data_IF_138345134305
#
_entry.id   IF_138345134305
#
_cell.length_a   1.000
_cell.length_b   1.000
_cell.length_c   1.000
_cell.angle_alpha   90.00
_cell.angle_beta   90.00
_cell.angle_gamma   90.00
#
_symmetry.space_group_name_H-M   'P 1'
#
loop_
_entity.id
_entity.type
_entity.pdbx_description
1 polymer ?
#
# COMPACT_ATOMS: atom_id res chain seq x y z
N UNK A 1 -0.97 -39.59 22.50
CA UNK A 1 -2.34 -39.53 22.88
C UNK A 1 -2.80 -38.13 21.90
N UNK A 2 -3.59 -38.55 21.33
CA UNK A 2 -4.27 -37.34 20.26
C UNK A 2 -5.12 -36.26 20.55
N UNK A 3 -4.82 -34.94 21.45
CA UNK A 3 -5.58 -33.83 21.80
C UNK A 3 -6.13 -33.15 20.37
N UNK A 4 -6.90 -34.33 19.79
CA UNK A 4 -7.84 -33.81 18.44
C UNK A 4 -8.88 -32.91 19.67
N UNK A 5 -8.45 -31.29 19.66
CA UNK A 5 -8.87 -29.73 20.19
C UNK A 5 -10.32 -30.28 19.68
N UNK A 6 -11.22 -30.07 20.34
CA UNK A 6 -12.90 -30.15 19.46
C UNK A 6 -12.50 -28.89 18.89
N UNK A 7 -12.89 -28.95 17.68
CA UNK A 7 -12.63 -28.15 16.11
C UNK A 7 -13.64 -27.06 16.33
N UNK A 8 -14.87 -27.51 16.88
CA UNK A 8 -16.52 -27.10 16.89
C UNK A 8 -15.72 -25.73 18.10
N UNK A 9 -15.38 -26.39 19.30
CA UNK A 9 -15.37 -25.50 20.39
C UNK A 9 -13.95 -24.70 20.24
N UNK A 10 -13.23 -24.94 19.24
CA UNK A 10 -12.04 -23.40 19.10
C UNK A 10 -13.05 -22.41 18.77
N UNK A 11 -13.74 -22.76 17.30
CA UNK A 11 -14.08 -22.20 16.24
C UNK A 11 -15.69 -21.17 17.03
N UNK A 12 -16.41 -21.72 17.81
CA UNK A 12 -17.65 -20.95 18.91
C UNK A 12 -16.65 -19.77 19.75
N UNK A 13 -15.75 -20.45 20.41
CA UNK A 13 -14.90 -19.53 21.52
C UNK A 13 -13.97 -18.09 20.65
N UNK A 14 -13.85 -18.64 19.14
CA UNK A 14 -13.57 -17.41 17.96
C UNK A 14 -14.32 -16.67 17.56
N UNK A 15 -15.38 -16.98 17.26
CA UNK A 15 -16.30 -16.34 16.84
C UNK A 15 -16.88 -15.85 17.88
N UNK A 16 -17.50 -16.13 19.24
CA UNK A 16 -18.19 -15.79 20.46
C UNK A 16 -17.46 -14.58 20.71
N UNK A 17 -15.74 -14.94 20.84
CA UNK A 17 -14.92 -13.44 20.86
C UNK A 17 -15.03 -12.74 20.03
N UNK A 18 -14.98 -12.90 18.71
CA UNK A 18 -14.83 -11.47 17.28
C UNK A 18 -16.39 -11.09 17.44
N UNK A 19 -17.64 -11.43 18.29
CA UNK A 19 -18.97 -10.89 18.26
C UNK A 19 -19.45 -10.14 19.86
N UNK A 20 -18.41 -10.32 20.13
CA UNK A 20 -18.11 -9.01 21.49
C UNK A 20 -16.97 -7.97 21.18
N UNK A 21 -16.02 -8.35 20.56
CA UNK A 21 -14.57 -8.03 20.41
C UNK A 21 -14.12 -6.95 19.02
N UNK A 22 -15.08 -7.11 18.26
CA UNK A 22 -14.40 -6.70 17.04
C UNK A 22 -14.50 -5.24 16.98
N UNK A 23 -13.65 -4.62 15.69
CA UNK A 23 -13.49 -3.42 15.90
C UNK A 23 -14.57 -2.83 15.15
N UNK A 24 -15.11 -1.48 15.60
CA UNK A 24 -15.57 -0.62 14.62
C UNK A 24 -14.63 -0.24 14.01
N UNK A 25 -15.00 -0.70 12.17
CA UNK A 25 -14.45 -0.13 10.88
C UNK A 25 -15.29 0.14 10.18
N UNK A 26 -15.20 1.33 9.56
CA UNK A 26 -16.34 1.91 8.54
C UNK A 26 -16.60 0.82 7.14
N UNK A 27 -15.53 0.15 6.68
CA UNK A 27 -16.29 -1.03 5.90
C UNK A 27 -16.93 -2.39 6.60
N UNK A 28 -16.84 -2.45 7.65
CA UNK A 28 -17.77 -3.57 8.55
C UNK A 28 -19.17 -3.26 8.41
N UNK A 29 -19.21 -2.46 8.40
CA UNK A 29 -20.76 -1.62 8.09
C UNK A 29 -21.40 -1.84 6.64
N UNK A 30 -20.55 -2.61 5.74
CA UNK A 30 -20.82 -2.57 4.60
C UNK A 30 -21.15 -4.67 4.14
N UNK A 31 -21.94 -5.01 3.28
CA UNK A 31 -22.11 -5.73 2.61
C UNK A 31 -21.68 -5.69 0.97
N UNK A 32 -21.52 -4.54 0.83
CA UNK A 32 -20.74 -4.22 -1.19
C UNK A 32 -19.72 -5.01 -1.03
N UNK A 33 -19.64 -5.78 -2.11
CA UNK A 33 -18.36 -5.60 -2.75
C UNK A 33 -17.61 -4.96 -3.23
N UNK A 34 -17.72 -3.95 -3.45
CA UNK A 34 -17.15 -2.57 -4.21
C UNK A 34 -16.21 -2.27 -2.82
N UNK A 35 -17.48 -1.92 -1.79
CA UNK A 35 -16.56 -1.41 -0.10
C UNK A 35 -15.50 -2.28 0.21
N UNK A 36 -16.03 -3.37 0.01
CA UNK A 36 -14.93 -4.34 1.19
C UNK A 36 -13.37 -4.31 0.13
N UNK A 37 -13.88 -4.49 -1.00
CA UNK A 37 -12.77 -4.54 -1.84
C UNK A 37 -11.81 -3.65 -1.74
N UNK A 38 -12.03 -2.41 -2.08
CA UNK A 38 -11.26 -1.18 -1.79
C UNK A 38 -10.92 -1.32 -0.63
N UNK A 39 -11.51 -1.75 0.59
CA UNK A 39 -10.87 -1.56 1.62
C UNK A 39 -9.88 -2.62 1.83
N UNK A 40 -9.86 -3.97 1.31
CA UNK A 40 -8.52 -4.86 1.71
C UNK A 40 -7.40 -4.16 0.42
N UNK A 41 -7.83 -3.89 -0.24
CA UNK A 41 -6.62 -3.25 -1.19
C UNK A 41 -6.06 -1.98 -0.58
N UNK A 42 -6.84 -1.30 0.03
CA UNK A 42 -6.14 0.07 0.80
C UNK A 42 -5.26 -0.92 2.09
N UNK A 43 -5.98 -1.46 2.71
CA UNK A 43 -5.21 -2.19 4.18
C UNK A 43 -3.73 -2.88 3.78
N UNK A 44 -3.08 -3.28 2.14
CA UNK A 44 -2.32 -3.87 1.79
C UNK A 44 -0.92 -2.89 2.31
N UNK A 45 -0.36 -3.52 3.40
CA UNK A 45 0.98 -3.35 3.60
C UNK A 45 0.84 -1.64 4.13
N UNK A 46 -0.33 -1.42 4.72
CA UNK A 46 -0.97 0.19 5.12
C UNK A 46 -2.10 -0.23 6.48
N UNK A 47 -1.38 0.30 7.98
CA UNK A 47 -1.95 0.55 8.98
C UNK A 47 -3.39 0.90 8.94
N UNK A 48 -4.58 0.29 9.41
CA UNK A 48 -6.22 0.23 9.70
C UNK A 48 -6.24 1.68 10.17
N UNK A 49 -5.46 2.41 11.32
CA UNK A 49 -5.69 3.79 11.68
C UNK A 49 -5.51 4.70 10.64
N UNK A 50 -4.53 5.14 9.46
CA UNK A 50 -3.78 5.33 8.18
C UNK A 50 -5.00 5.38 7.13
N UNK A 51 -5.65 3.91 7.25
CA UNK A 51 -6.71 3.77 6.06
C UNK A 51 -7.80 4.11 5.96
N UNK A 52 -8.41 4.29 7.29
CA UNK A 52 -9.52 5.27 7.70
C UNK A 52 -9.93 6.54 7.25
N UNK A 53 -9.43 7.55 6.88
CA UNK A 53 -9.71 8.69 6.52
C UNK A 53 -9.61 8.76 5.35
N UNK A 54 -8.29 7.66 4.29
CA UNK A 54 -8.29 7.71 2.86
C UNK A 54 -9.52 7.09 2.40
N UNK A 55 -10.53 5.96 3.29
CA UNK A 55 -11.42 5.43 2.13
C UNK A 55 -12.52 6.03 2.48
N UNK A 56 -12.88 6.58 4.18
CA UNK A 56 -14.13 7.72 3.60
C UNK A 56 -14.24 8.60 2.59
N UNK A 57 -12.46 9.52 2.78
CA UNK A 57 -12.47 10.81 1.46
C UNK A 57 -12.53 10.07 0.16
N UNK A 58 -12.21 8.73 0.02
CA UNK A 58 -12.77 7.81 -1.62
C UNK A 58 -13.90 7.72 -2.21
N UNK A 59 -14.89 7.18 -0.73
CA UNK A 59 -16.17 6.90 -0.98
C UNK A 59 -17.12 8.02 -0.93
N UNK A 60 -16.63 9.31 -0.38
CA UNK A 60 -17.38 10.62 -0.73
C UNK A 60 -17.01 10.58 -2.27
N UNK A 61 -16.64 10.99 -2.99
CA UNK A 61 -15.74 11.27 -4.07
C UNK A 61 -16.05 10.39 -5.19
N UNK A 62 -15.91 8.75 -5.01
CA UNK A 62 -16.13 7.70 -5.97
C UNK A 62 -16.85 6.51 -5.09
N UNK A 63 -18.45 6.93 -4.49
CA UNK A 63 -19.34 6.17 -3.97
C UNK A 63 -19.53 4.45 -4.59
N UNK A 64 -18.92 4.31 -6.08
CA UNK A 64 -19.64 3.21 -6.52
C UNK A 64 -18.28 2.60 -7.39
N UNK A 65 -17.94 1.96 -8.07
CA UNK A 65 -17.30 1.35 -8.92
C UNK A 65 -17.16 1.43 -10.19
N UNK A 66 -18.47 2.30 -10.91
CA UNK A 66 -18.79 3.08 -11.74
C UNK A 66 -17.93 4.41 -11.99
N UNK A 67 -17.99 4.93 -11.00
CA UNK A 67 -17.07 6.49 -10.31
C UNK A 67 -15.53 6.22 -10.53
N UNK A 68 -15.06 5.07 -10.12
CA UNK A 68 -13.51 4.64 -9.77
C UNK A 68 -13.08 4.28 -11.42
N UNK A 69 -14.12 3.42 -12.48
CA UNK A 69 -14.13 3.74 -13.75
C UNK A 69 -13.68 4.29 -15.09
N UNK A 70 -14.90 5.69 -14.19
CA UNK A 70 -15.06 6.87 -15.32
C UNK A 70 -13.81 8.03 -15.16
N UNK A 71 -13.30 7.67 -13.89
CA UNK A 71 -12.42 9.10 -13.23
C UNK A 71 -11.12 8.73 -13.74
N UNK A 72 -10.54 10.08 -14.21
CA UNK A 72 -9.21 10.04 -14.69
C UNK A 72 -8.19 9.39 -13.89
N UNK A 73 -7.00 8.68 -14.58
CA UNK A 73 -5.97 7.89 -13.34
C UNK A 73 -5.19 9.45 -12.72
N UNK A 74 -5.06 10.37 -12.93
CA UNK A 74 -4.62 11.39 -12.15
C UNK A 74 -5.55 11.92 -10.82
N UNK A 75 -6.71 12.10 -10.91
CA UNK A 75 -7.36 11.96 -10.00
C UNK A 75 -7.65 11.07 -8.48
N UNK A 76 -7.59 9.77 -9.01
CA UNK A 76 -7.87 8.89 -8.59
C UNK A 76 -6.17 8.63 -7.43
N UNK A 77 -5.31 8.73 -8.37
CA UNK A 77 -3.66 8.56 -7.62
C UNK A 77 -3.84 10.06 -6.49
N UNK A 78 -4.76 10.86 -6.80
CA UNK A 78 -4.66 12.39 -6.15
C UNK A 78 -5.11 12.04 -4.61
N UNK A 79 -6.43 11.06 -4.73
CA UNK A 79 -6.72 10.74 -3.43
C UNK A 79 -6.00 10.09 -3.11
N UNK A 80 -5.49 9.10 -3.53
CA UNK A 80 -4.79 7.88 -2.95
C UNK A 80 -3.14 8.65 -2.31
N UNK A 81 -3.25 10.00 -2.84
CA UNK A 81 -1.39 10.53 -2.24
C UNK A 81 -1.19 10.55 -0.91
N UNK A 82 -0.21 9.87 -0.47
CA UNK A 82 0.47 9.89 1.23
C UNK A 82 -0.03 8.55 1.34
N UNK A 83 -0.68 7.22 0.82
CA UNK A 83 -1.39 6.08 1.20
C UNK A 83 -0.26 5.00 0.82
N UNK A 84 0.64 5.65 -0.40
CA UNK A 84 1.67 4.51 -0.67
C UNK A 84 1.48 3.64 -2.14
N UNK A 85 2.76 2.78 -2.34
CA UNK A 85 2.32 1.60 -3.35
C UNK A 85 0.95 2.31 -4.05
N UNK A 86 1.51 2.85 -4.90
CA UNK A 86 0.19 3.98 -6.14
C UNK A 86 0.01 2.83 -7.34
N UNK A 87 0.73 1.57 -7.53
CA UNK A 87 0.19 0.44 -8.21
C UNK A 87 -0.97 -0.16 -7.46
N UNK A 88 -1.13 -0.19 -6.62
CA UNK A 88 -2.58 -0.37 -6.08
C UNK A 88 -3.74 0.30 -6.35
N UNK A 89 -3.88 1.33 -6.70
CA UNK A 89 -4.74 1.90 -6.81
C UNK A 89 -4.83 2.54 -8.31
N UNK A 90 -3.60 2.14 -9.25
CA UNK A 90 -3.69 1.66 -10.55
C UNK A 90 -4.30 0.81 -11.26
N UNK A 91 -4.34 -0.65 -10.52
CA UNK A 91 -4.79 -1.94 -10.55
C UNK A 91 -5.56 -2.03 -10.14
N UNK A 92 -6.36 -0.88 -9.11
CA UNK A 92 -7.86 -1.05 -8.41
C UNK A 92 -8.71 -0.52 -9.55
N UNK A 93 -7.91 0.80 -10.20
CA UNK A 93 -8.86 0.69 -11.45
C UNK A 93 -8.52 0.20 -13.05
N UNK A 94 -7.95 -0.46 -13.37
CA UNK A 94 -7.81 -1.41 -14.49
C UNK A 94 -8.52 -2.42 -13.87
N UNK A 95 -9.04 -2.92 -12.86
CA UNK A 95 -10.04 -4.13 -12.82
C UNK A 95 -11.50 -3.28 -12.53
N UNK A 96 -11.89 -2.07 -11.85
CA UNK A 96 -12.45 -1.70 -11.80
C UNK A 96 -13.48 -1.56 -13.57
N UNK A 97 -12.59 -0.78 -14.61
CA UNK A 97 -12.39 -0.71 -15.80
C UNK A 97 -13.57 -2.36 -16.27
N UNK A 98 -12.32 -3.11 -16.21
CA UNK A 98 -12.71 -4.69 -16.56
C UNK A 98 -13.72 -5.12 -16.10
N UNK A 99 -14.15 -4.75 -14.65
CA UNK A 99 -15.11 -5.33 -14.29
C UNK A 99 -16.33 -4.73 -14.85
N UNK A 100 -16.37 -3.36 -15.41
CA UNK A 100 -17.68 -2.57 -15.37
C UNK A 100 -17.94 -3.07 -16.88
N UNK A 101 -17.16 -3.51 -18.17
CA UNK A 101 -16.90 -3.58 -19.26
C UNK A 101 -17.48 -5.20 -19.44
N UNK A 102 -16.47 -6.19 -18.66
CA UNK A 102 -16.83 -7.67 -18.70
C UNK A 102 -17.81 -8.20 -17.98
N UNK A 103 -18.01 -7.24 -17.07
CA UNK A 103 -19.14 -8.13 -15.89
C UNK A 103 -20.20 -7.34 -15.45
N UNK A 104 -20.39 -6.13 -16.60
CA UNK A 104 -21.60 -5.94 -16.17
C UNK A 104 -21.55 -4.63 -14.81
N UNK A 105 -20.27 -4.26 -14.48
CA UNK A 105 -20.32 -3.14 -12.99
C UNK A 105 -20.70 -4.00 -12.34
N UNK A 106 -20.61 -5.78 -12.09
CA UNK A 106 -20.66 -6.85 -11.16
C UNK A 106 -19.33 -7.36 -10.31
N UNK A 107 -18.86 -6.99 -9.36
CA UNK A 107 -17.52 -7.89 -9.12
C UNK A 107 -17.74 -9.04 -8.95
N UNK A 108 -16.61 -10.17 -9.64
CA UNK A 108 -17.06 -11.46 -9.65
C UNK A 108 -17.34 -12.37 -8.31
N UNK A 109 -17.69 -13.18 -8.88
CA UNK A 109 -18.46 -13.74 -7.26
C UNK A 109 -17.40 -15.27 -7.55
N UNK A 110 -16.79 -15.65 -8.21
CA UNK A 110 -16.25 -16.88 -8.37
C UNK A 110 -14.58 -16.17 -8.28
N UNK A 111 -13.99 -17.52 -7.76
CA UNK A 111 -13.01 -17.47 -7.25
C UNK A 111 -11.97 -17.18 -8.24
N UNK A 112 -11.88 -17.70 -9.34
CA UNK A 112 -11.00 -18.03 -10.36
C UNK A 112 -11.19 -16.73 -11.81
N UNK A 113 -12.20 -16.14 -11.58
CA UNK A 113 -13.05 -14.97 -12.29
C UNK A 113 -12.10 -13.98 -11.51
N UNK A 114 -12.10 -14.20 -10.41
CA UNK A 114 -11.80 -12.63 -9.33
C UNK A 114 -10.41 -12.53 -9.30
N UNK A 115 -9.81 -13.12 -9.22
CA UNK A 115 -8.05 -13.27 -9.22
C UNK A 115 -7.44 -12.84 -10.31
N UNK A 116 -8.18 -12.71 -11.18
CA UNK A 116 -7.56 -12.35 -12.84
C UNK A 116 -7.52 -11.36 -12.17
N UNK A 117 -8.12 -10.36 -11.60
CA UNK A 117 -8.57 -8.85 -11.74
C UNK A 117 -7.28 -8.32 -11.44
N UNK A 118 -6.58 -7.18 -11.77
CA UNK A 118 -5.30 -6.82 -11.50
C UNK A 118 -5.40 -5.65 -10.20
N UNK A 119 -4.38 -6.60 -9.60
CA UNK A 119 -3.74 -6.57 -7.65
C UNK A 119 -5.04 -7.18 -7.03
N UNK A 120 -5.67 -8.06 -7.55
CA UNK A 120 -6.42 -9.15 -6.43
C UNK A 120 -5.61 -10.38 -6.69
N UNK A 121 -5.09 -10.53 -6.09
CA UNK A 121 -4.34 -11.99 -5.00
C UNK A 121 -5.00 -13.18 -4.13
N UNK A 122 -4.65 -13.65 -4.07
CA UNK A 122 -5.59 -14.96 -3.74
C UNK A 122 -6.34 -14.69 -1.86
N UNK A 123 -5.30 -14.07 -1.27
CA UNK A 123 -5.59 -12.97 -0.09
C UNK A 123 -7.17 -12.26 -0.18
N UNK A 124 -6.57 -11.47 -0.98
CA UNK A 124 -8.49 -10.46 -1.36
C UNK A 124 -9.56 -11.22 -1.89
N UNK A 125 -9.14 -12.09 -3.02
CA UNK A 125 -10.28 -12.84 -3.27
C UNK A 125 -10.97 -13.72 -2.38
N UNK A 126 -10.33 -14.01 -1.32
CA UNK A 126 -10.40 -14.68 0.39
C UNK A 126 -11.24 -14.08 0.77
N UNK A 127 -10.81 -12.91 1.43
CA UNK A 127 -10.71 -12.07 1.96
C UNK A 127 -12.89 -11.35 1.82
N UNK A 128 -12.44 -10.66 0.05
CA UNK A 128 -13.98 -10.31 -0.14
C UNK A 128 -14.99 -11.16 -0.06
N UNK A 129 -14.71 -12.74 -1.22
CA UNK A 129 -15.67 -13.35 -1.14
C UNK A 129 -15.81 -13.71 0.41
N UNK A 130 -15.60 -14.38 0.71
CA UNK A 130 -15.63 -15.15 2.58
C UNK A 130 -16.40 -13.97 3.24
N UNK A 131 -15.95 -12.68 3.13
CA UNK A 131 -16.86 -11.63 4.01
C UNK A 131 -18.63 -11.44 3.33
N UNK A 132 -18.55 -10.93 2.01
CA UNK A 132 -20.10 -10.38 0.90
C UNK A 132 -20.55 -11.80 0.60
N UNK A 133 -20.04 -13.18 0.39
CA UNK A 133 -20.65 -14.41 -0.34
C UNK A 133 -20.61 -15.33 0.58
N UNK A 134 -20.15 -15.57 1.67
CA UNK A 134 -19.60 -16.49 2.73
C UNK A 134 -19.04 -17.44 2.29
N UNK A 135 -18.31 -17.72 1.34
CA UNK A 135 -17.56 -18.12 0.55
C UNK A 135 -16.20 -18.82 1.73
N UNK A 136 -16.12 -20.28 1.44
CA UNK A 136 -15.52 -21.22 2.66
C UNK A 136 -13.63 -20.97 2.04
N UNK A 137 -13.28 -19.53 2.14
CA UNK A 137 -11.89 -19.53 1.51
C UNK A 137 -10.51 -18.84 2.61
N UNK A 138 -10.10 -19.40 3.31
CA UNK A 138 -9.09 -18.83 4.25
C UNK A 138 -8.45 -17.43 3.64
N UNK A 139 -8.37 -16.31 4.25
CA UNK A 139 -7.94 -15.18 4.01
C UNK A 139 -6.05 -14.93 4.32
N UNK A 140 -5.55 -15.75 4.38
CA UNK A 140 -3.94 -16.09 4.60
C UNK A 140 -3.39 -14.73 4.25
N UNK A 141 -3.34 -13.74 5.07
CA UNK A 141 -2.40 -12.83 4.86
C UNK A 141 -1.03 -12.51 6.42
N UNK A 142 0.19 -11.93 6.46
CA UNK A 142 0.97 -11.88 7.47
C UNK A 142 0.80 -12.03 8.65
N UNK A 143 -0.56 -11.41 9.57
CA UNK A 143 -1.15 -11.69 10.50
C UNK A 143 -1.54 -12.82 10.47
N UNK A 144 -2.58 -13.66 9.62
CA UNK A 144 -3.39 -14.54 10.19
C UNK A 144 -2.29 -15.83 10.09
N UNK A 145 -1.07 -15.73 8.93
CA UNK A 145 0.04 -16.89 8.87
C UNK A 145 0.85 -16.74 10.44
N UNK A 146 0.84 -15.74 10.99
CA UNK A 146 1.80 -15.75 12.06
C UNK A 146 1.02 -16.26 13.29
N UNK A 147 -0.35 -15.77 13.64
CA UNK A 147 -1.45 -15.96 14.72
C UNK A 147 -1.19 -17.35 14.86
N UNK A 148 -1.76 -18.64 13.38
CA UNK A 148 -1.79 -20.03 13.32
C UNK A 148 -0.07 -20.51 13.67
N UNK A 149 0.57 -19.74 12.81
CA UNK A 149 2.32 -20.45 12.74
C UNK A 149 2.40 -20.64 14.19
N UNK A 150 1.98 -19.89 15.15
CA UNK A 150 1.99 -19.49 17.12
C UNK A 150 1.18 -20.64 17.81
N UNK A 151 -0.14 -20.86 16.94
CA UNK A 151 -0.88 -21.72 17.88
C UNK A 151 -0.56 -22.80 17.67
N UNK A 152 0.25 -23.67 16.39
CA UNK A 152 0.35 -24.69 15.97
C UNK A 152 2.01 -24.93 16.17
N UNK A 153 2.53 -23.88 16.50
CA UNK A 153 4.16 -23.82 16.88
C UNK A 153 4.40 -24.40 15.93
N UNK A 154 5.34 -23.97 14.37
CA UNK A 154 5.46 -23.94 13.58
C UNK A 154 6.40 -22.66 13.36
N UNK A 155 7.61 -23.23 13.31
CA UNK A 155 9.13 -22.39 13.32
C UNK A 155 9.30 -21.86 11.49
N UNK A 156 9.31 -22.50 11.05
CA UNK A 156 9.08 -21.90 9.22
C UNK A 156 7.86 -22.05 8.82
N UNK A 157 7.35 -21.13 7.68
CA UNK A 157 6.60 -20.81 6.72
C UNK A 157 6.76 -21.96 5.44
N UNK A 158 7.26 -23.01 5.32
CA UNK A 158 7.74 -24.03 4.19
C UNK A 158 5.97 -24.05 3.50
N UNK A 159 6.26 -24.82 2.28
CA UNK A 159 5.09 -25.05 1.84
C UNK A 159 3.63 -26.45 2.27
N UNK A 160 4.81 -27.21 3.13
CA UNK A 160 4.21 -28.21 4.05
C UNK A 160 3.48 -27.04 4.78
N UNK A 161 3.95 -26.30 5.88
CA UNK A 161 3.06 -25.58 7.01
C UNK A 161 2.41 -25.08 6.40
N UNK A 162 2.44 -24.12 5.36
CA UNK A 162 1.38 -23.60 5.11
C UNK A 162 0.29 -24.07 4.52
N UNK A 163 0.14 -25.34 3.74
CA UNK A 163 -0.88 -26.54 3.60
C UNK A 163 -1.69 -26.83 4.59
N UNK A 164 -0.74 -26.98 5.90
CA UNK A 164 -1.17 -27.46 7.34
C UNK A 164 -2.15 -26.48 7.83
N UNK A 165 -1.17 -24.85 7.78
CA UNK A 165 -2.18 -23.99 8.24
C UNK A 165 -3.45 -23.84 7.87
N UNK A 166 -3.61 -23.80 5.90
CA UNK A 166 -4.60 -23.50 5.46
C UNK A 166 -5.57 -24.55 5.46
N UNK A 167 -5.65 -26.17 5.67
CA UNK A 167 -6.57 -26.79 6.09
C UNK A 167 -6.86 -26.61 7.57
N UNK A 168 -6.20 -26.00 8.50
CA UNK A 168 -6.54 -25.98 9.73
C UNK A 168 -8.04 -24.95 9.71
N UNK A 169 -7.79 -23.93 9.17
CA UNK A 169 -8.58 -22.82 9.44
C UNK A 169 -9.81 -23.55 8.06
N UNK A 170 -9.84 -24.00 6.78
CA UNK A 170 -10.93 -24.64 6.52
C UNK A 170 -11.71 -25.72 7.40
N UNK A 171 -10.79 -26.29 8.54
CA UNK A 171 -11.82 -27.53 9.37
C UNK A 171 -13.25 -26.34 10.59
N UNK A 172 -12.38 -25.12 10.83
CA UNK A 172 -13.02 -23.86 11.39
C UNK A 172 -14.26 -23.14 10.52
N UNK A 173 -13.96 -23.16 9.36
CA UNK A 173 -15.15 -22.97 8.84
C UNK A 173 -16.27 -23.61 8.42
N UNK A 174 -16.18 -24.75 8.46
CA UNK A 174 -17.07 -25.37 8.65
C UNK A 174 -18.13 -25.61 9.36
N UNK A 175 -17.39 -24.57 11.03
CA UNK A 175 -18.53 -24.52 12.42
C UNK A 175 -18.61 -23.22 12.30
N UNK A 176 -18.79 -22.16 10.95
CA UNK A 176 -19.05 -20.62 11.58
C UNK A 176 -18.73 -19.98 10.28
N UNK A 177 -19.18 -18.71 10.21
CA UNK A 177 -18.93 -18.13 9.41
C UNK A 177 -17.40 -17.65 8.63
N UNK A 178 -17.23 -18.33 7.17
CA UNK A 178 -16.12 -17.98 7.17
C UNK A 178 -15.06 -15.93 7.24
N UNK A 179 -16.33 -15.43 6.67
CA UNK A 179 -16.53 -14.18 6.55
C UNK A 179 -15.62 -13.50 8.31
N UNK A 180 -16.32 -14.10 9.12
CA UNK A 180 -16.14 -13.67 11.00
C UNK A 180 -14.79 -14.45 11.13
N UNK A 181 -14.59 -15.29 11.03
CA UNK A 181 -13.46 -16.44 11.42
C UNK A 181 -12.06 -15.76 10.59
N UNK A 182 -12.01 -15.17 9.26
CA UNK A 182 -10.84 -14.89 8.67
C UNK A 182 -10.79 -13.35 9.64
N UNK A 183 -12.19 -12.16 9.76
CA UNK A 183 -11.98 -11.16 10.04
C UNK A 183 -11.28 -11.12 12.04
N UNK A 184 -11.84 -12.24 12.21
CA UNK A 184 -11.68 -12.58 13.81
C UNK A 184 -9.57 -12.93 14.21
N UNK A 185 -9.50 -13.59 13.05
CA UNK A 185 -7.82 -13.79 12.80
C UNK A 185 -7.14 -12.89 12.78
N UNK A 186 -7.58 -11.62 11.76
CA UNK A 186 -6.83 -10.07 11.03
C UNK A 186 -6.97 -9.60 12.39
N UNK A 187 -7.92 -9.27 13.36
CA UNK A 187 -8.29 -8.40 14.59
C UNK A 187 -7.35 -9.13 15.81
N UNK A 188 -6.89 -10.45 15.96
CA UNK A 188 -5.74 -11.12 16.45
C UNK A 188 -4.78 -10.99 16.33
N UNK A 189 -4.50 -11.06 14.93
CA UNK A 189 -2.91 -10.84 15.37
C UNK A 189 -2.57 -9.01 14.71
N UNK A 190 -3.40 -8.23 14.67
CA UNK A 190 -3.03 -6.83 14.42
C UNK A 190 -3.14 -6.63 15.93
N UNK A 191 -4.33 -6.99 16.82
CA UNK A 191 -4.38 -6.18 17.63
C UNK A 191 -3.30 -6.85 19.37
N UNK A 192 -3.56 -8.22 19.29
CA UNK A 192 -3.36 -9.51 20.19
C UNK A 192 -2.11 -9.96 20.08
N UNK A 193 -1.94 -10.50 19.05
CA UNK A 193 -0.72 -11.71 18.65
C UNK A 193 0.35 -10.89 17.70
N UNK A 194 0.69 -9.64 18.10
CA UNK A 194 1.38 -9.01 17.28
C UNK A 194 2.89 -9.51 17.45
N UNK A 195 4.26 -8.80 16.07
CA UNK A 195 5.08 -9.76 16.01
C UNK A 195 6.17 -9.68 17.00
N UNK A 196 6.34 -8.24 17.78
CA UNK A 196 7.27 -8.80 18.86
C UNK A 196 6.62 -8.85 20.19
N UNK A 197 5.68 -8.57 20.28
CA UNK A 197 4.84 -8.62 21.72
C UNK A 197 3.85 -8.95 21.67
N UNK A 198 3.56 -10.55 21.97
CA UNK A 198 1.82 -11.50 21.85
C UNK A 198 1.47 -11.26 23.28
N UNK A 199 0.33 -10.32 23.53
CA UNK A 199 -0.71 -10.44 24.24
C UNK A 199 -1.46 -11.47 24.66
N UNK A 200 -1.03 -12.75 25.14
CA UNK A 200 -1.81 -14.02 25.13
C UNK A 200 -2.66 -14.13 26.11
N UNK A 201 -2.65 -13.54 27.39
CA UNK A 201 -3.30 -13.38 28.20
C UNK A 201 -4.88 -12.69 27.42
N UNK A 202 -4.53 -11.96 26.54
CA UNK A 202 -5.80 -11.31 26.10
C UNK A 202 -6.56 -12.31 25.13
N UNK A 203 -6.04 -13.37 24.22
CA UNK A 203 -6.33 -14.21 23.50
C UNK A 203 -7.23 -15.13 23.59
N UNK A 204 -8.08 -15.14 22.72
CA UNK A 204 -9.27 -16.33 23.29
C UNK A 204 -8.62 -17.26 22.83
N UNK A 205 -7.45 -17.89 22.13
CA UNK A 205 -7.36 -18.79 21.85
C UNK A 205 -5.85 -19.50 22.65
N UNK A 206 -5.62 -18.63 23.53
CA UNK A 206 -4.59 -19.01 24.46
C UNK A 206 -4.24 -20.49 25.16
N UNK A 207 -5.89 -20.80 25.42
CA UNK A 207 -5.53 -22.23 26.41
C UNK A 207 -4.94 -23.59 25.35
N UNK A 208 -5.72 -23.21 23.78
CA UNK A 208 -5.18 -24.06 22.75
C UNK A 208 -3.88 -23.96 21.86
N UNK A 209 -3.31 -22.69 21.91
CA UNK A 209 -2.14 -22.25 21.64
C UNK A 209 -0.91 -23.12 21.78
N UNK A 210 -0.25 -23.88 20.97
CA UNK A 210 0.60 -24.64 21.33
C UNK A 210 2.19 -23.74 22.03
N UNK A 211 2.27 -22.37 21.16
CA UNK A 211 3.32 -21.18 21.49
C UNK A 211 3.09 -20.87 22.79
N UNK A 212 1.92 -20.39 23.11
CA UNK A 212 2.09 -20.09 24.81
C UNK A 212 2.79 -20.97 25.86
N UNK A 213 2.60 -22.02 25.67
CA UNK A 213 2.99 -22.83 26.83
C UNK A 213 4.62 -23.11 26.81
N UNK A 214 5.06 -22.28 25.81
CA UNK A 214 6.43 -22.16 25.69
C UNK A 214 7.13 -20.86 26.41
N UNK A 215 6.23 -20.28 27.14
CA UNK A 215 6.90 -18.89 27.38
C UNK A 215 7.64 -18.12 26.45
N UNK A 216 7.63 -18.17 25.20
CA UNK A 216 8.23 -17.94 23.96
C UNK A 216 7.75 -17.43 22.66
N UNK A 217 6.38 -17.27 22.65
CA UNK A 217 5.21 -17.35 21.22
C UNK A 217 6.04 -16.71 20.38
N UNK A 218 6.88 -15.56 20.29
CA UNK A 218 7.40 -14.20 19.71
C UNK A 218 8.55 -15.60 18.80
N UNK A 219 9.26 -16.70 18.48
CA UNK A 219 9.86 -17.46 18.46
C UNK A 219 9.62 -17.96 17.25
N UNK A 220 7.99 -17.95 17.27
CA UNK A 220 7.18 -18.34 15.97
C UNK A 220 6.11 -17.82 15.13
N UNK A 221 6.15 -17.66 14.07
CA UNK A 221 7.23 -18.11 12.83
C UNK A 221 8.44 -17.86 13.13
N UNK A 222 9.78 -18.30 13.24
CA UNK A 222 11.16 -17.44 13.12
C UNK A 222 10.85 -15.72 12.54
N UNK A 223 11.03 -15.15 13.34
CA UNK A 223 11.57 -13.25 12.42
C UNK A 223 12.31 -13.38 11.89
N UNK A 224 12.14 -13.24 10.86
CA UNK A 224 12.75 -12.66 9.77
C UNK A 224 14.14 -11.43 9.99
N UNK A 225 15.26 -11.49 9.63
CA UNK A 225 16.48 -10.51 9.75
C UNK A 225 16.07 -9.66 8.60
N UNK A 226 16.40 -8.43 8.88
CA UNK A 226 15.98 -7.20 8.40
C UNK A 226 17.63 -7.17 7.14
N UNK A 227 17.75 -6.86 6.38
CA UNK A 227 18.62 -6.51 5.08
C UNK A 227 19.12 -5.04 4.83
N UNK A 228 19.91 -4.99 5.12
CA UNK A 228 20.12 -3.49 4.83
C UNK A 228 20.01 -2.90 4.16
N UNK A 229 19.11 -1.72 3.42
CA UNK A 229 18.65 -1.11 1.98
C UNK A 229 19.26 -0.28 1.30
N UNK A 230 19.55 -0.37 0.02
CA UNK A 230 20.38 0.88 -0.57
C UNK A 230 19.79 2.19 -0.32
N UNK A 231 21.04 3.27 -0.37
CA UNK A 231 20.62 4.22 -0.58
C UNK A 231 21.27 5.11 -1.27
N UNK A 232 20.72 5.99 -2.08
CA UNK A 232 20.56 6.87 -3.09
C UNK A 232 21.06 8.00 -2.97
N UNK A 233 21.66 9.17 -3.56
CA UNK A 233 21.99 10.22 -3.37
C UNK A 233 21.41 10.92 -4.82
N UNK A 234 20.19 11.52 -4.87
CA UNK A 234 18.96 12.08 -5.85
C UNK A 234 19.34 13.59 -6.16
N UNK A 235 19.48 14.88 -7.18
CA UNK A 235 19.64 15.67 -7.25
C UNK A 235 18.25 16.65 -8.20
N UNK A 236 17.53 16.83 -7.94
CA UNK A 236 16.44 17.77 -8.75
C UNK A 236 16.33 19.30 -9.18
N UNK A 237 15.48 19.79 -9.76
CA UNK A 237 15.91 21.23 -10.27
C UNK A 237 14.09 21.22 -10.59
N UNK A 238 14.48 22.93 -9.65
CA UNK A 238 12.91 23.68 -10.08
C UNK A 238 13.43 24.79 -11.10
N UNK A 239 12.96 24.59 -12.53
CA UNK A 239 13.17 24.83 -13.40
C UNK A 239 12.24 26.24 -13.67
N UNK A 240 12.55 27.78 -13.34
CA UNK A 240 11.54 28.40 -13.42
C UNK A 240 11.55 29.16 -15.36
N UNK A 241 10.07 29.34 -15.59
CA UNK A 241 9.55 30.40 -16.37
C UNK A 241 8.85 31.08 -16.06
N UNK A 242 8.95 32.37 -15.93
CA UNK A 242 8.56 33.51 -15.00
C UNK A 242 7.55 33.01 -14.34
N UNK A 243 6.42 32.88 -13.73
CA UNK A 243 5.58 32.45 -12.30
C UNK A 243 5.33 30.78 -12.49
N UNK A 244 5.71 30.14 -13.21
CA UNK A 244 5.70 28.80 -13.57
C UNK A 244 6.72 28.06 -13.14
N UNK A 245 6.74 26.55 -12.83
CA UNK A 245 8.01 25.73 -13.04
C UNK A 245 7.52 24.70 -13.22
N UNK A 246 8.60 23.82 -14.02
CA UNK A 246 8.31 22.41 -15.07
C UNK A 246 8.69 21.02 -14.30
N UNK A 247 6.84 20.40 -14.64
CA UNK A 247 7.28 18.96 -13.79
C UNK A 247 7.26 18.09 -14.90
N UNK A 248 7.58 16.78 -14.54
CA UNK A 248 7.31 15.58 -15.28
C UNK A 248 6.20 14.51 -15.17
N UNK A 249 5.36 14.14 -15.17
CA UNK A 249 5.07 13.16 -14.72
C UNK A 249 5.43 11.19 -15.09
N UNK A 250 5.76 10.46 -14.17
CA UNK A 250 7.01 9.08 -14.57
C UNK A 250 5.83 8.55 -15.15
N UNK A 251 6.84 7.80 -16.07
CA UNK A 251 6.60 6.90 -16.53
C UNK A 251 5.75 6.01 -15.70
N UNK A 252 4.38 5.21 -15.96
CA UNK A 252 4.03 4.13 -15.87
C UNK A 252 4.15 3.01 -14.52
N UNK A 253 5.50 2.47 -16.07
CA UNK A 253 6.40 1.42 -15.81
C UNK A 253 7.54 1.83 -14.49
N UNK A 254 7.69 2.64 -14.36
CA UNK A 254 8.90 3.44 -13.37
C UNK A 254 8.75 3.19 -11.74
N UNK A 255 9.16 3.49 -11.25
CA UNK A 255 8.84 3.60 -9.02
C UNK A 255 7.83 4.78 -8.99
N UNK A 256 7.29 4.78 -8.22
CA UNK A 256 6.11 5.65 -8.45
C UNK A 256 5.50 6.38 -10.03
N UNK A 257 5.12 5.55 -10.78
CA UNK A 257 4.68 5.60 -11.68
C UNK A 257 3.39 6.67 -11.92
N UNK A 258 2.88 7.81 -13.17
CA UNK A 258 1.85 8.49 -13.32
C UNK A 258 2.04 9.49 -11.63
N UNK A 259 2.65 9.60 -11.23
CA UNK A 259 2.74 10.72 -9.89
C UNK A 259 3.63 11.86 -11.03
N UNK A 260 3.50 12.83 -10.31
CA UNK A 260 4.37 14.23 -10.76
C UNK A 260 5.46 14.28 -9.92
N UNK A 261 6.61 15.01 -10.57
CA UNK A 261 8.05 14.91 -9.79
C UNK A 261 8.56 16.68 -10.47
N UNK A 262 9.68 16.83 -9.89
CA UNK A 262 11.13 17.86 -10.35
C UNK A 262 11.65 16.95 -11.49
N UNK A 263 12.43 17.40 -12.71
CA UNK A 263 13.07 17.18 -13.15
C UNK A 263 14.13 16.68 -12.85
N UNK A 264 15.07 15.48 -12.74
CA UNK A 264 16.24 15.02 -11.93
C UNK A 264 16.75 14.02 -11.67
N UNK A 265 17.36 12.99 -10.89
CA UNK A 265 17.47 11.99 -11.29
C UNK A 265 18.81 11.33 -10.26
N UNK A 266 18.90 10.13 -10.36
CA UNK A 266 20.31 9.47 -9.26
C UNK A 266 21.92 10.06 -9.73
N UNK A 267 22.27 10.49 -9.01
CA UNK A 267 24.29 10.91 -9.37
C UNK A 267 24.94 9.59 -9.64
N UNK A 268 25.91 9.63 -10.43
CA UNK A 268 26.49 8.65 -10.48
C UNK A 268 27.65 8.63 -9.63
N UNK A 269 28.80 7.36 -9.85
CA UNK A 269 29.94 7.58 -8.81
C UNK A 269 30.94 9.18 -9.63
N UNK A 270 31.65 9.82 -8.93
CA UNK A 270 32.37 11.10 -9.01
C UNK A 270 31.85 12.02 -9.68
N UNK A 271 30.31 12.30 -9.90
CA UNK A 271 29.71 13.03 -10.30
C UNK A 271 29.35 14.47 -9.25
N UNK A 272 29.93 16.22 -9.61
CA UNK A 272 29.19 16.88 -8.33
C UNK A 272 27.63 16.82 -8.64
N UNK A 273 27.17 16.94 -7.45
CA UNK A 273 25.36 17.71 -7.44
C UNK A 273 24.97 18.50 -9.01
N UNK A 274 25.91 19.44 -8.94
CA UNK A 274 25.64 20.10 -10.39
C UNK A 274 25.58 19.06 -11.38
N UNK A 275 26.86 18.39 -11.84
CA UNK A 275 27.21 17.95 -13.16
C UNK A 275 25.97 16.54 -13.50
N UNK A 276 25.67 16.48 -12.17
CA UNK A 276 24.60 15.20 -12.29
C UNK A 276 22.96 15.95 -12.36
N UNK A 277 22.69 17.07 -11.76
CA UNK A 277 21.59 17.40 -12.25
C UNK A 277 21.62 18.34 -13.53
N UNK A 278 22.36 18.51 -14.12
CA UNK A 278 22.79 19.50 -15.52
C UNK A 278 22.45 18.20 -16.28
N UNK A 279 22.96 17.13 -16.48
CA UNK A 279 23.14 15.62 -17.14
C UNK A 279 21.77 15.38 -16.71
N UNK A 280 21.12 15.00 -15.63
CA UNK A 280 19.55 14.88 -15.32
C UNK A 280 18.63 15.21 -16.36
N UNK A 281 18.49 16.36 -16.20
CA UNK A 281 17.74 17.71 -16.57
C UNK A 281 17.77 17.73 -18.19
N UNK A 282 19.07 17.47 -18.87
CA UNK A 282 19.05 17.44 -20.17
C UNK A 282 18.99 15.86 -20.89
N UNK A 283 18.72 14.66 -20.23
CA UNK A 283 18.75 13.63 -20.48
C UNK A 283 16.88 13.54 -20.23
N UNK A 284 15.75 13.75 -19.45
CA UNK A 284 14.81 14.11 -19.48
C UNK A 284 14.36 15.14 -19.99
N UNK A 285 14.17 16.14 -20.36
CA UNK A 285 13.58 17.50 -20.71
C UNK A 285 14.18 18.20 -21.66
N UNK A 286 15.61 17.42 -22.28
CA UNK A 286 16.45 17.87 -23.32
C UNK A 286 16.65 19.88 -23.26
N UNK A 287 16.40 20.08 -22.15
CA UNK A 287 17.00 21.38 -21.45
C UNK A 287 18.97 21.31 -21.14
N UNK A 288 19.03 22.79 -21.53
CA UNK A 288 20.49 23.07 -20.74
C UNK A 288 20.16 24.08 -19.77
N UNK A 289 20.37 23.99 -18.43
CA UNK A 289 20.07 25.02 -17.57
C UNK A 289 21.40 25.28 -16.63
N UNK A 290 21.39 26.52 -15.97
CA UNK A 290 22.04 27.02 -15.25
C UNK A 290 21.31 26.76 -13.58
N UNK A 291 21.98 25.89 -12.88
CA UNK A 291 21.75 25.39 -11.66
C UNK A 291 22.51 26.99 -10.94
N UNK A 292 21.35 27.73 -9.98
CA UNK A 292 21.58 28.36 -8.94
C UNK A 292 22.20 28.57 -7.68
N UNK A 293 21.12 28.42 -7.04
CA UNK A 293 20.88 28.04 -5.33
C UNK A 293 20.12 26.83 -5.16
N UNK A 294 21.15 26.31 -3.94
CA UNK A 294 20.16 25.07 -3.32
C UNK A 294 19.32 25.39 -2.34
N UNK A 295 17.86 25.14 -2.58
CA UNK A 295 16.85 25.18 -1.78
C UNK A 295 17.10 24.12 -0.53
N UNK A 296 17.19 23.31 -0.99
CA UNK A 296 17.37 21.95 0.37
C UNK A 296 17.53 20.97 0.50
N UNK A 297 17.70 19.64 1.25
CA UNK A 297 17.98 18.62 1.24
C UNK A 297 17.21 17.77 2.23
N UNK A 298 16.29 16.78 1.59
CA UNK A 298 15.60 15.82 2.50
C UNK A 298 16.02 14.10 2.38
N UNK A 299 15.77 13.81 3.55
CA UNK A 299 15.71 12.54 3.68
C UNK A 299 14.73 11.63 3.54
N UNK A 300 14.37 10.39 2.89
CA UNK A 300 12.63 9.54 2.53
C UNK A 300 13.31 8.07 2.26
N UNK A 301 12.79 6.82 3.07
CA UNK A 301 12.75 6.33 3.05
C UNK A 301 11.92 5.28 2.41
N UNK A 302 11.75 4.65 1.29
CA UNK A 302 10.92 3.49 0.58
C UNK A 302 11.07 1.98 1.41
N UNK A 303 10.44 0.92 1.29
CA UNK A 303 10.73 -0.13 1.81
C UNK A 303 11.95 -1.39 1.66
N UNK A 304 12.74 -1.16 -0.10
CA UNK A 304 13.80 -1.14 -0.62
C UNK A 304 14.55 -0.37 -0.44
N UNK A 305 14.91 0.61 0.15
CA UNK A 305 16.08 1.90 -0.68
C UNK A 305 15.50 2.83 0.14
N UNK A 306 16.99 3.63 0.42
CA UNK A 306 16.72 5.33 1.07
C UNK A 306 16.77 6.23 0.02
N UNK A 307 16.75 7.09 0.09
CA UNK A 307 16.67 8.30 -0.64
C UNK A 307 17.29 9.67 0.24
N UNK A 308 18.78 10.31 -0.73
CA UNK A 308 18.70 11.35 0.73
C UNK A 308 18.92 12.42 -1.16
N UNK A 309 17.97 13.87 -1.15
CA UNK A 309 17.26 14.47 -2.52
C UNK A 309 18.12 15.91 -1.88
N UNK A 310 19.06 16.29 -3.29
CA UNK A 310 18.77 17.70 -3.30
C UNK A 310 18.25 18.45 -4.11
N UNK A 311 17.35 19.80 -3.84
CA UNK A 311 17.14 20.50 -4.80
C UNK A 311 17.84 21.62 -5.10
N UNK A 312 17.95 22.11 -6.08
CA UNK A 312 18.08 23.36 -6.64
C UNK A 312 17.05 24.15 -7.17
N UNK A 313 17.79 25.41 -7.61
CA UNK A 313 16.86 26.53 -8.38
C UNK A 313 17.70 26.11 -9.96
N UNK A 314 16.68 26.30 -10.87
CA UNK A 314 17.93 26.31 -12.66
C UNK A 314 17.21 27.25 -13.09
N UNK A 315 17.17 27.88 -13.94
CA UNK A 315 17.60 28.43 -14.74
C UNK A 315 17.90 28.57 -16.26
N UNK A 316 17.01 27.98 -17.55
CA UNK A 316 16.92 27.68 -18.54
C UNK A 316 18.14 28.32 -19.18
N UNK A 317 19.04 27.86 -19.75
CA UNK A 317 19.67 28.31 -20.83
C UNK A 317 19.52 29.07 -22.46
N UNK A 318 18.67 28.50 -22.62
CA UNK A 318 17.94 28.79 -24.26
C UNK A 318 16.08 28.86 -23.89
N UNK A 319 15.48 29.27 -25.18
CA UNK A 319 14.20 28.91 -25.01
C UNK A 319 13.58 27.40 -24.88
N UNK A 320 12.40 27.96 -23.44
CA UNK A 320 11.98 26.68 -23.02
C UNK A 320 11.08 25.73 -23.63
N UNK A 321 11.66 25.30 -24.70
CA UNK A 321 11.39 23.76 -25.71
C UNK A 321 12.01 22.78 -25.10
N UNK A 322 10.35 21.76 -24.43
CA UNK A 322 10.86 20.33 -24.09
C UNK A 322 10.73 19.43 -24.70
N UNK A 323 11.96 18.68 -24.69
CA UNK A 323 12.22 17.46 -25.61
C UNK A 323 12.20 16.41 -25.04
N UNK A 324 10.97 15.88 -24.39
CA UNK A 324 10.40 14.80 -23.41
C UNK A 324 9.67 13.71 -24.04
N UNK A 325 9.46 12.56 -24.23
CA UNK A 325 8.50 11.68 -24.52
C UNK A 325 7.12 11.89 -23.18
N UNK A 326 7.78 12.47 -22.29
CA UNK A 326 7.16 12.10 -20.90
C UNK A 326 5.93 13.10 -21.08
N UNK A 327 4.36 13.27 -20.66
CA UNK A 327 3.93 14.30 -20.13
C UNK A 327 4.68 15.13 -18.93
N UNK A 328 4.71 16.74 -19.44
CA UNK A 328 5.50 17.50 -18.81
C UNK A 328 4.11 18.50 -18.58
N UNK A 329 4.66 19.52 -17.53
CA UNK A 329 3.46 20.88 -17.46
C UNK A 329 4.17 21.99 -16.85
N UNK A 330 3.82 23.11 -16.98
CA UNK A 330 4.36 24.50 -16.12
C UNK A 330 3.31 24.64 -15.54
N UNK A 331 3.35 25.08 -14.05
CA UNK A 331 2.65 24.75 -12.80
C UNK A 331 3.03 26.24 -12.22
N UNK A 332 1.85 26.72 -11.39
CA UNK A 332 2.20 27.79 -10.21
C UNK A 332 2.45 27.19 -9.51
N UNK A 333 2.54 27.22 -8.23
CA UNK A 333 3.29 26.95 -6.66
C UNK A 333 1.68 26.27 -6.43
N UNK A 334 0.75 27.57 -6.45
CA UNK A 334 -0.80 27.24 -5.96
C UNK A 334 -1.42 25.82 -6.58
N UNK A 335 -0.72 25.10 -7.63
CA UNK A 335 -1.83 23.82 -8.57
C UNK A 335 -1.08 22.91 -7.98
N UNK A 336 -0.13 22.66 -7.07
CA UNK A 336 0.88 21.20 -6.36
C UNK A 336 -0.60 20.53 -5.38
N UNK A 337 -1.49 21.16 -5.35
CA UNK A 337 -2.26 21.02 -4.60
C UNK A 337 -3.48 19.95 -4.70
N UNK A 338 -3.55 20.16 -6.40
CA UNK A 338 -4.11 19.34 -7.75
C UNK A 338 -4.14 18.54 -8.18
N UNK A 339 -2.49 18.31 -8.19
CA UNK A 339 -1.50 17.34 -8.99
C UNK A 339 -0.80 16.06 -7.75
N UNK A 340 -1.18 15.01 -8.26
CA UNK A 340 -0.14 13.73 -7.67
C UNK A 340 0.79 13.47 -7.17
N UNK A 341 1.57 14.04 -5.89
CA UNK A 341 3.24 13.99 -5.89
C UNK A 341 3.68 12.90 -5.05
N UNK A 342 4.89 12.52 -5.21
CA UNK A 342 5.87 11.57 -4.12
C UNK A 342 6.10 12.23 -2.57
N UNK A 343 5.54 12.14 -1.57
CA UNK A 343 5.98 12.09 -0.01
C UNK A 343 6.87 13.04 0.24
N UNK A 344 8.19 12.55 -1.22
CA UNK A 344 9.86 13.26 -1.02
C UNK A 344 9.35 14.64 -1.43
N UNK A 345 8.49 15.07 -2.46
CA UNK A 345 8.26 15.95 -2.97
C UNK A 345 7.33 17.13 -1.53
N UNK A 346 6.52 16.19 -1.06
CA UNK A 346 5.87 16.94 -0.25
C UNK A 346 6.47 17.36 0.95
N UNK A 347 7.84 16.88 1.27
CA UNK A 347 8.85 17.49 2.27
C UNK A 347 9.22 18.96 1.96
N UNK A 348 9.95 18.55 0.64
CA UNK A 348 10.35 19.74 -0.18
C UNK A 348 9.01 20.82 -0.49
N UNK A 349 8.11 20.56 -0.69
CA UNK A 349 7.01 21.91 -0.94
C UNK A 349 7.04 22.18 0.53
N UNK A 350 6.93 21.96 1.72
CA UNK A 350 7.47 22.63 3.24
C UNK A 350 8.48 23.58 3.15
N UNK A 351 9.62 23.01 2.71
CA UNK A 351 10.39 23.81 2.50
C UNK A 351 10.63 25.14 1.85
N UNK A 352 10.25 25.16 0.42
CA UNK A 352 9.63 26.18 -0.50
C UNK A 352 8.50 27.09 -0.01
N UNK A 353 7.95 26.37 0.92
CA UNK A 353 6.37 27.39 1.33
C UNK A 353 7.15 28.33 2.26
N UNK A 354 8.09 27.70 3.24
CA UNK A 354 8.81 28.93 3.98
C UNK A 354 9.43 29.80 3.52
N UNK A 355 10.37 29.26 2.04
CA UNK A 355 10.92 30.38 1.27
C UNK A 355 10.42 31.29 0.64
N UNK A 356 8.82 30.89 0.53
CA UNK A 356 8.06 31.86 -0.06
C UNK A 356 8.07 31.38 -1.58
N UNK A 357 8.69 30.23 -2.36
CA UNK A 357 8.67 30.18 -3.46
C UNK A 357 9.63 30.92 -4.60
N UNK A 358 10.22 32.12 -3.74
CA UNK A 358 10.99 32.82 -4.71
C UNK A 358 12.43 32.78 -4.24
N UNK A 359 13.11 32.01 -4.70
CA UNK A 359 14.71 31.86 -5.48
C UNK A 359 15.16 32.07 -6.49
#
# INVERSE_FOLDING_TARGET
>A
MNNMYNTNKITEQLITWYGKHKRDLPWRHSKDPYKIWLSEIMLQQTQVDTVIPYYKKWLNKYPTLKDVAHASEGDLLKIWEGLGYYNRCRNFKKACDIVLSDYKGKVPTDFHAFIKMPGVGEYIAAAVLSIVHDKSYPALDGNIMRVLSRFMKKKTLSRYNKKVIYNHICKWMKFGSPGDINQALMDIGSQICKPNQAHCYKCPLENSCRATKTNLPESYPTPKQNKPIPNYDVVTGIIWDHDQFLILQRNEMNHLGGLWEFPGGKMKNGESQSEALIREIKEECGLEVNVKSKIGSIKHVYSHFSIHMTTFHCVSKNNTIIKTTQPYRWIKPVQIKDLPFPKANHKLFSILNKQGWHV
#
